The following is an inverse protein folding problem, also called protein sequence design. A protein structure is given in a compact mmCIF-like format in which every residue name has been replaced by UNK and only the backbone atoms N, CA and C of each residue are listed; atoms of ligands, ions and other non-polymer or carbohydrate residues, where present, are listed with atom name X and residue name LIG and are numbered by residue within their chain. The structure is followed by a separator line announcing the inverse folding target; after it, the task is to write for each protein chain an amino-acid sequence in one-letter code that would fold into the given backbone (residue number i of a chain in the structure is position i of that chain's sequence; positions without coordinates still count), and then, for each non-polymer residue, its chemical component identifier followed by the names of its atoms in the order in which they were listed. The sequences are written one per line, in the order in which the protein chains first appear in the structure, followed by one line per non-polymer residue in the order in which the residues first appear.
data_IF_556970636974
#
_entry.id   IF_556970636974
#
_cell.length_a   1.000
_cell.length_b   1.000
_cell.length_c   1.000
_cell.angle_alpha   90.00
_cell.angle_beta   90.00
_cell.angle_gamma   90.00
#
_symmetry.space_group_name_H-M   'P 1'
#
loop_
_entity.id
_entity.type
_entity.pdbx_description
1 polymer ?
#
# COMPACT_ATOMS: atom_id res chain seq x y z
N UNK A 1 5.94 -3.92 -30.48
CA UNK A 1 6.27 -4.56 -28.83
C UNK A 1 7.82 -5.22 -28.60
N UNK A 2 8.75 -4.39 -27.89
CA UNK A 2 9.93 -4.47 -27.43
C UNK A 2 10.08 -4.85 -26.61
N UNK A 3 10.49 -5.82 -26.76
CA UNK A 3 11.52 -7.00 -25.78
C UNK A 3 12.51 -6.67 -25.71
N UNK A 4 13.38 -7.15 -24.33
CA UNK A 4 14.61 -6.77 -23.98
C UNK A 4 15.25 -8.03 -23.02
N UNK A 5 16.61 -8.44 -23.74
CA UNK A 5 17.06 -9.42 -23.05
C UNK A 5 17.39 -9.35 -21.50
N UNK A 6 16.80 -9.92 -20.88
CA UNK A 6 17.33 -9.44 -19.02
C UNK A 6 18.43 -9.75 -18.78
N UNK A 7 19.98 -8.88 -18.33
CA UNK A 7 21.21 -9.39 -18.00
C UNK A 7 21.20 -10.27 -17.23
N UNK A 8 20.40 -10.46 -15.76
CA UNK A 8 20.43 -11.15 -14.86
C UNK A 8 19.46 -12.83 -15.27
N UNK A 9 19.09 -13.01 -16.09
CA UNK A 9 18.14 -13.98 -16.14
C UNK A 9 18.44 -14.37 -17.46
N UNK A 10 19.27 -13.80 -18.65
CA UNK A 10 19.44 -14.11 -20.13
C UNK A 10 17.58 -14.13 -20.36
N UNK A 11 16.37 -14.52 -20.07
CA UNK A 11 15.13 -14.47 -20.56
C UNK A 11 15.05 -13.08 -21.10
N UNK A 12 14.05 -13.24 -22.10
CA UNK A 12 13.14 -11.97 -23.09
C UNK A 12 12.10 -11.78 -22.50
N UNK A 13 12.33 -10.34 -21.95
CA UNK A 13 11.53 -9.66 -20.62
C UNK A 13 10.62 -8.55 -21.64
N UNK A 14 9.10 -8.26 -21.14
CA UNK A 14 8.52 -7.41 -21.63
C UNK A 14 9.53 -5.99 -20.82
N UNK A 15 9.82 -5.02 -21.60
CA UNK A 15 10.23 -3.69 -21.71
C UNK A 15 9.75 -3.04 -20.73
N UNK A 16 8.38 -3.27 -20.52
CA UNK A 16 7.27 -2.41 -18.97
C UNK A 16 7.98 -3.29 -17.73
N UNK A 17 8.20 -4.73 -17.97
CA UNK A 17 8.60 -5.18 -16.74
C UNK A 17 9.92 -5.11 -16.26
N UNK A 18 10.77 -4.22 -16.89
CA UNK A 18 12.55 -4.05 -16.47
C UNK A 18 12.05 -2.78 -15.67
N UNK A 19 10.92 -1.81 -16.09
CA UNK A 19 10.97 -0.59 -15.44
C UNK A 19 10.15 -0.30 -14.36
N UNK A 20 9.65 -1.69 -14.06
CA UNK A 20 8.60 -1.67 -12.80
C UNK A 20 9.34 -1.60 -11.77
N UNK A 21 9.83 -0.55 -11.11
CA UNK A 21 10.82 -0.99 -9.69
C UNK A 21 9.91 -1.81 -8.79
N UNK A 22 9.92 -2.57 -8.02
CA UNK A 22 9.56 -3.11 -7.10
C UNK A 22 9.11 -2.10 -5.83
N UNK A 23 8.04 -1.86 -5.34
CA UNK A 23 8.31 -1.22 -4.31
C UNK A 23 8.87 -1.28 -2.55
N UNK A 24 9.52 -0.62 -2.04
CA UNK A 24 10.44 -0.85 -1.27
C UNK A 24 10.24 -0.73 0.41
N UNK A 25 9.17 0.23 0.30
CA UNK A 25 8.58 0.75 1.80
C UNK A 25 6.95 0.75 1.49
N UNK A 26 5.85 0.24 2.85
CA UNK A 26 4.97 0.51 2.90
C UNK A 26 4.79 1.65 4.33
N UNK A 27 3.30 2.58 3.91
CA UNK A 27 2.88 3.54 4.98
C UNK A 27 1.70 2.46 5.82
N UNK A 28 2.33 2.73 7.37
CA UNK A 28 1.14 2.39 7.98
C UNK A 28 -0.37 2.98 8.23
N UNK A 29 -0.13 4.04 7.90
CA UNK A 29 -1.46 4.98 7.85
C UNK A 29 -2.28 4.93 6.61
N UNK A 30 -1.98 4.92 5.58
CA UNK A 30 -2.65 5.04 4.53
C UNK A 30 -2.52 3.59 3.41
N UNK A 31 -1.54 3.12 3.88
CA UNK A 31 -1.25 1.55 3.28
C UNK A 31 -1.14 1.17 1.74
N UNK A 32 -0.26 2.84 1.48
CA UNK A 32 0.03 2.59 0.23
C UNK A 32 1.61 1.89 0.23
N UNK A 33 2.05 1.52 -0.87
CA UNK A 33 2.84 1.00 -1.26
C UNK A 33 3.98 1.85 -2.34
N UNK A 34 5.41 1.70 -2.01
CA UNK A 34 6.17 2.74 -2.70
C UNK A 34 7.31 3.27 -2.29
N UNK A 35 8.40 4.06 -2.82
CA UNK A 35 9.40 4.67 -2.27
C UNK A 35 8.91 5.72 -1.61
N UNK A 36 9.17 6.46 -0.13
CA UNK A 36 9.46 7.03 0.53
C UNK A 36 10.04 8.20 -0.16
N UNK A 37 9.45 9.52 0.12
CA UNK A 37 10.73 11.12 -0.48
C UNK A 37 11.29 11.66 1.16
N UNK A 38 12.66 11.89 0.35
CA UNK A 38 12.79 12.64 1.25
C UNK A 38 12.77 14.41 1.46
N UNK A 39 12.93 14.50 2.98
CA UNK A 39 11.94 15.91 3.16
C UNK A 39 13.00 16.53 4.29
N UNK A 40 13.20 18.02 3.93
CA UNK A 40 14.37 18.62 5.00
C UNK A 40 13.71 19.79 5.59
N UNK A 41 13.53 19.51 6.62
CA UNK A 41 13.13 20.79 7.60
C UNK A 41 13.66 22.12 7.84
N UNK A 42 14.90 22.33 7.08
CA UNK A 42 15.79 23.18 6.91
C UNK A 42 15.59 24.27 5.62
N UNK A 43 14.76 25.90 6.45
CA UNK A 43 14.39 26.61 5.06
C UNK A 43 15.80 27.44 4.37
N UNK A 44 15.81 27.19 3.07
CA UNK A 44 17.17 28.02 2.32
C UNK A 44 17.07 29.02 3.11
N UNK A 45 15.95 29.95 2.29
CA UNK A 45 16.22 31.37 2.62
C UNK A 45 16.76 31.69 4.23
N UNK A 46 16.46 31.36 5.34
CA UNK A 46 17.27 31.54 6.73
C UNK A 46 18.68 31.22 6.69
N UNK A 47 18.83 29.71 6.15
CA UNK A 47 20.38 29.61 5.80
C UNK A 47 20.95 30.33 5.44
N UNK A 48 20.51 31.75 3.83
CA UNK A 48 21.18 32.49 3.08
C UNK A 48 21.33 33.87 4.21
N UNK A 49 20.22 33.76 5.20
CA UNK A 49 20.35 35.19 5.63
C UNK A 49 21.23 34.92 6.91
N UNK A 50 21.46 33.45 7.93
CA UNK A 50 22.19 33.72 8.49
C UNK A 50 23.68 33.31 8.22
N UNK A 51 24.09 32.70 6.97
CA UNK A 51 25.17 32.72 6.64
C UNK A 51 25.74 34.56 6.25
N UNK A 52 24.76 34.77 5.80
CA UNK A 52 25.27 36.66 5.31
C UNK A 52 25.50 37.51 6.31
N UNK A 53 24.67 37.02 7.64
CA UNK A 53 24.93 38.03 8.76
C UNK A 53 25.87 37.32 9.65
N UNK A 54 26.38 36.16 9.81
CA UNK A 54 27.54 35.62 10.77
C UNK A 54 27.52 33.75 9.96
N UNK A 55 28.78 33.52 9.39
CA UNK A 55 29.27 32.44 8.84
C UNK A 55 28.80 31.32 9.77
N UNK A 56 29.15 31.09 10.83
CA UNK A 56 28.48 30.24 12.25
C UNK A 56 27.40 29.69 12.11
N UNK A 57 26.49 30.17 12.44
CA UNK A 57 25.14 29.95 12.68
C UNK A 57 24.61 29.41 11.49
N UNK A 58 25.32 30.25 10.00
CA UNK A 58 24.72 30.11 9.22
C UNK A 58 24.87 27.96 8.47
N UNK A 59 26.31 27.60 8.77
CA UNK A 59 26.97 26.73 8.91
C UNK A 59 26.29 25.33 9.74
N UNK A 60 26.03 25.76 10.80
CA UNK A 60 25.20 25.25 11.96
C UNK A 60 23.45 25.09 11.21
N UNK A 61 23.06 25.87 11.02
CA UNK A 61 21.82 25.48 10.06
C UNK A 61 21.44 24.65 9.45
N UNK A 62 22.89 24.95 8.36
CA UNK A 62 23.25 23.56 7.09
C UNK A 62 22.72 22.45 7.73
N UNK A 63 24.10 22.41 8.58
CA UNK A 63 24.50 20.81 9.42
C UNK A 63 22.69 20.44 10.10
N UNK A 64 22.21 20.99 10.52
CA UNK A 64 21.62 20.95 11.52
C UNK A 64 19.98 19.75 10.33
N UNK A 65 19.90 20.96 8.86
CA UNK A 65 19.07 20.60 8.23
C UNK A 65 19.21 19.04 7.68
N UNK A 66 20.63 19.01 6.92
CA UNK A 66 21.09 17.42 6.61
C UNK A 66 21.04 16.89 7.33
N UNK A 67 20.95 16.84 8.97
CA UNK A 67 20.97 15.88 9.59
C UNK A 67 19.61 15.48 9.99
N UNK A 68 18.82 16.36 10.04
CA UNK A 68 17.09 16.01 10.30
C UNK A 68 16.25 15.90 9.17
N UNK A 69 16.94 15.57 8.33
CA UNK A 69 15.85 15.21 6.63
C UNK A 69 15.25 13.77 7.07
N UNK A 70 14.15 13.54 7.09
CA UNK A 70 13.23 12.41 7.23
C UNK A 70 12.44 11.81 5.86
N UNK A 71 12.66 10.98 5.82
CA UNK A 71 11.76 9.77 4.98
C UNK A 71 9.96 10.09 5.28
N UNK A 72 9.09 10.33 4.27
CA UNK A 72 7.69 10.42 4.78
C UNK A 72 6.98 9.76 3.22
N UNK A 73 5.71 9.35 3.65
CA UNK A 73 5.07 9.06 2.25
C UNK A 73 4.22 10.05 1.57
N UNK A 74 4.74 9.42 0.38
CA UNK A 74 4.29 10.52 -0.87
C UNK A 74 2.68 11.25 -1.25
N UNK A 75 1.83 9.89 -0.42
CA UNK A 75 0.25 10.29 -0.46
C UNK A 75 -0.44 10.62 0.93
N UNK A 76 0.15 10.65 1.84
CA UNK A 76 -0.35 11.41 3.20
C UNK A 76 0.73 11.88 3.88
N UNK A 77 1.71 12.36 3.27
CA UNK A 77 3.59 12.84 4.16
C UNK A 77 3.75 12.06 5.70
N UNK A 78 2.66 10.90 6.06
CA UNK A 78 3.05 10.72 7.37
C UNK A 78 4.62 9.88 7.55
N UNK A 79 5.25 10.29 8.51
CA UNK A 79 6.45 9.59 8.91
C UNK A 79 6.31 8.02 9.20
N UNK A 80 5.19 7.43 9.36
CA UNK A 80 5.36 6.06 9.62
C UNK A 80 5.76 5.10 8.02
N UNK A 81 6.30 4.88 7.44
CA UNK A 81 6.89 4.03 6.55
C UNK A 81 7.79 3.01 7.22
N UNK A 82 7.54 2.06 6.54
CA UNK A 82 8.93 0.53 6.88
C UNK A 82 8.46 0.10 5.92
N UNK A 83 10.27 -0.72 5.57
CA UNK A 83 10.64 -1.08 4.07
C UNK A 83 10.03 -2.47 4.89
N UNK A 84 9.81 -2.66 3.47
CA UNK A 84 8.87 -4.30 3.33
C UNK A 84 9.98 -5.58 3.48
N UNK A 85 11.15 -5.45 4.18
CA UNK A 85 12.49 -5.92 4.07
C UNK A 85 12.25 -6.53 5.43
N UNK A 86 11.15 -5.74 6.22
CA UNK A 86 11.56 -6.09 7.84
C UNK A 86 10.07 -6.62 8.34
N UNK A 87 10.73 -7.83 9.23
CA UNK A 87 9.63 -8.52 9.65
C UNK A 87 8.20 -8.01 9.63
N UNK A 88 8.02 -7.03 10.46
CA UNK A 88 6.68 -6.14 10.23
C UNK A 88 6.24 -5.49 8.85
N UNK A 89 7.35 -5.55 7.96
CA UNK A 89 6.37 -4.59 6.23
C UNK A 89 6.13 -6.27 6.09
N UNK A 90 6.49 -7.45 6.40
CA UNK A 90 5.82 -8.74 5.71
C UNK A 90 4.93 -8.93 6.14
N UNK A 91 4.39 -8.70 7.21
CA UNK A 91 3.12 -9.37 8.12
C UNK A 91 2.01 -8.22 7.49
N UNK A 92 2.18 -6.92 7.24
CA UNK A 92 1.32 -6.23 6.45
C UNK A 92 0.88 -6.45 5.08
N UNK A 93 1.73 -7.39 4.89
CA UNK A 93 1.61 -7.69 3.03
C UNK A 93 0.63 -8.93 3.16
N UNK A 94 0.95 -9.98 4.44
CA UNK A 94 0.31 -11.82 4.68
C UNK A 94 -1.18 -10.84 4.76
N UNK A 95 -1.13 -9.82 6.43
CA UNK A 95 -2.29 -9.59 6.28
C UNK A 95 -3.46 -8.96 5.60
N UNK A 96 -2.86 -8.12 4.26
CA UNK A 96 -3.65 -7.67 3.28
C UNK A 96 -4.05 -8.63 2.41
N UNK A 97 -3.59 -9.80 2.15
CA UNK A 97 -3.25 -10.55 1.17
C UNK A 97 -4.71 -11.42 1.83
N UNK A 98 -4.61 -11.64 2.77
CA UNK A 98 -5.52 -12.56 3.58
C UNK A 98 -6.83 -11.91 3.71
N UNK A 99 -6.86 -10.65 3.90
CA UNK A 99 -8.03 -9.70 3.94
C UNK A 99 -8.54 -9.58 2.01
N UNK A 100 -8.16 -9.51 1.14
CA UNK A 100 -8.73 -9.67 -0.11
C UNK A 100 -8.72 -10.95 -0.54
N UNK A 101 -8.42 -12.45 -0.09
CA UNK A 101 -8.74 -14.10 -0.54
C UNK A 101 -10.06 -13.90 0.07
N UNK A 102 -10.28 -13.29 1.75
CA UNK A 102 -11.46 -13.71 2.13
C UNK A 102 -13.05 -12.97 2.06
N UNK A 103 -12.61 -11.73 0.78
CA UNK A 103 -13.91 -11.08 0.99
C UNK A 103 -14.66 -11.79 -0.68
N UNK A 104 -13.47 -12.31 -1.56
CA UNK A 104 -13.86 -13.13 -2.60
C UNK A 104 -13.96 -14.04 -2.61
N UNK A 105 -13.88 -15.23 -1.89
CA UNK A 105 -14.12 -16.66 -1.63
C UNK A 105 -15.44 -17.01 -0.69
N UNK A 106 -15.83 -16.45 -0.45
CA UNK A 106 -17.13 -16.54 0.75
C UNK A 106 -18.61 -16.32 0.16
N UNK A 107 -18.56 -16.41 -1.08
CA UNK A 107 -19.96 -16.29 -2.33
C UNK A 107 -20.02 -17.72 -1.88
N UNK A 108 -19.40 -18.64 -2.27
CA UNK A 108 -20.09 -20.13 -2.66
C UNK A 108 -20.57 -20.69 -1.29
N UNK A 109 -19.82 -20.35 -0.43
CA UNK A 109 -20.14 -21.41 1.33
C UNK A 109 -20.99 -20.77 2.09
N UNK A 110 -21.84 -19.55 1.47
CA UNK A 110 -22.64 -18.97 2.36
C UNK A 110 -24.09 -19.63 1.50
N UNK A 111 -24.39 -20.09 0.25
CA UNK A 111 -25.42 -20.29 -0.63
C UNK A 111 -25.33 -22.21 0.10
N UNK A 112 -24.15 -22.51 0.61
CA UNK A 112 -24.12 -24.42 1.00
C UNK A 112 -24.52 -24.20 2.21
N UNK A 113 -24.53 -23.12 3.37
CA UNK A 113 -24.96 -22.82 4.44
C UNK A 113 -26.86 -22.70 4.33
N UNK A 114 -27.31 -21.60 3.24
CA UNK A 114 -28.77 -21.54 2.82
C UNK A 114 -29.54 -22.87 2.61
N UNK A 115 -29.04 -23.74 1.67
CA UNK A 115 -29.09 -24.97 0.96
C UNK A 115 -29.29 -26.14 2.59
N UNK A 116 -28.46 -25.80 3.33
CA UNK A 116 -28.30 -26.67 4.27
C UNK A 116 -29.60 -26.56 5.27
N UNK A 117 -30.11 -25.36 5.54
CA UNK A 117 -31.00 -24.60 6.46
C UNK A 117 -32.87 -24.78 5.48
N UNK A 118 -32.29 -25.25 4.07
CA UNK A 118 -33.90 -26.01 3.55
C UNK A 118 -34.09 -27.19 3.59
N UNK A 119 -33.26 -27.93 3.80
CA UNK A 119 -33.39 -29.46 3.86
C UNK A 119 -33.81 -29.57 5.58
N UNK A 120 -33.47 -28.90 6.32
CA UNK A 120 -34.08 -29.06 7.83
C UNK A 120 -35.78 -28.52 7.97
N UNK A 121 -36.25 -28.04 6.73
CA UNK A 121 -37.66 -27.53 6.98
C UNK A 121 -38.59 -26.78 7.74
N UNK A 122 -37.61 -25.32 7.45
CA UNK A 122 -37.93 -24.41 8.22
C UNK A 122 -38.46 -23.30 7.36
N UNK A 123 -38.93 -23.28 6.06
CA UNK A 123 -39.06 -22.25 5.17
C UNK A 123 -39.87 -22.94 3.64
N UNK A 124 -40.44 -22.13 3.15
CA UNK A 124 -41.16 -23.02 1.98
C UNK A 124 -40.93 -22.26 1.09
N UNK A 125 -40.77 -22.66 -0.13
CA UNK A 125 -40.10 -21.97 -1.37
C UNK A 125 -40.33 -20.72 -1.69
N UNK A 126 -41.99 -20.37 -1.27
CA UNK A 126 -42.25 -19.20 -1.91
C UNK A 126 -41.45 -18.17 -0.87
N UNK A 127 -40.93 -18.25 0.39
CA UNK A 127 -40.63 -17.03 0.95
C UNK A 127 -38.96 -16.61 0.51
N UNK A 128 -38.19 -18.59 0.12
CA UNK A 128 -36.93 -17.95 -0.64
C UNK A 128 -36.63 -17.34 -1.93
N UNK A 129 -37.68 -17.55 -2.65
CA UNK A 129 -37.46 -16.18 -3.90
C UNK A 129 -37.70 -15.08 -4.00
N UNK A 130 -38.47 -14.81 -3.16
CA UNK A 130 -38.43 -13.45 -2.49
C UNK A 130 -37.26 -12.50 -2.10
N UNK A 131 -37.15 -13.39 -0.86
CA UNK A 131 -36.12 -12.97 -0.71
C UNK A 131 -34.33 -12.74 -1.91
N UNK A 132 -34.27 -13.92 -2.20
CA UNK A 132 -33.22 -13.83 -3.67
C UNK A 132 -33.71 -12.78 -4.37
N UNK A 133 -34.60 -12.89 -5.04
CA UNK A 133 -35.04 -11.64 -5.63
C UNK A 133 -34.63 -10.20 -5.27
N UNK A 134 -34.91 -10.01 -3.29
CA UNK A 134 -34.48 -8.85 -2.60
C UNK A 134 -33.08 -8.48 -3.01
N UNK A 135 -32.43 -9.52 -2.53
CA UNK A 135 -30.69 -9.47 -2.65
C UNK A 135 -30.20 -8.87 -4.03
N UNK A 136 -31.00 -9.92 -5.00
CA UNK A 136 -30.55 -9.30 -6.38
C UNK A 136 -30.35 -8.02 -6.95
N UNK A 137 -31.68 -7.54 -6.66
CA UNK A 137 -32.22 -6.24 -6.89
C UNK A 137 -31.13 -5.46 -6.08
N UNK A 138 -30.23 -5.61 -5.32
CA UNK A 138 -28.80 -4.71 -4.54
C UNK A 138 -27.80 -4.61 -5.19
N UNK A 139 -27.39 -5.75 -6.12
CA UNK A 139 -26.37 -5.39 -6.56
C UNK A 139 -26.47 -4.55 -8.07
#
# INVERSE_FOLDING_TARGET
LYYLRCCSCRAWVKRERLMSRKPTHVCVDCGTFGRPIWVNPASILIAVILLLCFFVPGVIYILWGIVSTYQVCPKCRSRAVIPLNSPKGQEFISNTQKKQVTAEHDIPTQIAKMAELKDNGIITQQEFDSKKSELLARM
#
